data_IF_115151393253
#
_entry.id   IF_115151393253
#
_cell.length_a   1.000
_cell.length_b   1.000
_cell.length_c   1.000
_cell.angle_alpha   90.00
_cell.angle_beta   90.00
_cell.angle_gamma   90.00
#
_symmetry.space_group_name_H-M   'P 1'
#
loop_
_entity.id
_entity.type
_entity.pdbx_description
1 polymer ?
#
# COMPACT_ATOMS: atom_id res chain seq x y z
N UNK A 1 11.21 14.79 2.02
CA UNK A 1 10.72 13.66 3.23
C UNK A 1 10.28 11.95 3.35
N UNK A 2 10.42 11.15 3.88
CA UNK A 2 10.22 9.90 3.97
C UNK A 2 8.61 9.36 4.14
N UNK A 3 8.58 8.37 3.46
CA UNK A 3 7.12 7.56 3.04
C UNK A 3 7.78 6.60 3.93
N UNK A 4 7.38 5.44 4.77
CA UNK A 4 7.24 4.58 5.04
C UNK A 4 6.33 3.24 4.64
N UNK A 5 6.99 1.81 4.21
CA UNK A 5 5.68 0.52 4.02
C UNK A 5 6.49 -0.17 5.09
N UNK A 6 5.89 -0.46 6.11
CA UNK A 6 5.88 -1.40 6.81
C UNK A 6 5.19 -2.59 6.82
N UNK A 7 5.56 -3.96 6.90
CA UNK A 7 5.16 -5.20 7.00
C UNK A 7 5.00 -6.18 8.18
N UNK A 8 4.35 -7.17 8.11
CA UNK A 8 4.26 -8.29 9.41
C UNK A 8 3.56 -9.34 9.10
N UNK A 9 3.53 -10.67 9.34
CA UNK A 9 3.29 -11.39 9.30
C UNK A 9 1.92 -11.57 10.48
N UNK A 10 1.15 -12.15 9.92
CA UNK A 10 0.13 -12.44 11.07
C UNK A 10 0.18 -13.94 11.51
N UNK A 11 0.69 -14.60 12.30
CA UNK A 11 0.94 -16.11 13.02
C UNK A 11 0.77 -15.75 14.38
N UNK A 12 -0.24 -16.28 15.28
CA UNK A 12 -0.48 -16.54 16.38
C UNK A 12 0.69 -15.80 17.42
N UNK A 13 0.58 -14.92 18.34
CA UNK A 13 1.48 -14.10 18.77
C UNK A 13 2.83 -13.18 18.15
N UNK A 14 2.78 -13.47 16.81
CA UNK A 14 3.30 -12.51 15.87
C UNK A 14 3.35 -10.91 16.15
N UNK A 15 1.97 -10.73 15.68
CA UNK A 15 1.79 -9.00 16.20
C UNK A 15 0.63 -9.10 16.88
N UNK A 16 1.18 -8.31 18.30
CA UNK A 16 1.09 -7.78 19.31
C UNK A 16 1.54 -6.54 20.01
N UNK A 17 1.04 -5.30 20.42
CA UNK A 17 2.17 -4.54 20.75
C UNK A 17 0.95 -4.25 22.07
N UNK A 18 2.10 -4.05 23.51
CA UNK A 18 1.44 -3.02 24.69
C UNK A 18 0.99 -1.94 24.17
N UNK A 19 1.28 -1.05 23.21
CA UNK A 19 0.85 0.08 23.02
C UNK A 19 -0.18 0.16 22.63
N UNK A 20 -1.03 -0.43 22.08
CA UNK A 20 -2.64 -0.40 21.44
C UNK A 20 -3.37 0.45 22.61
N UNK A 21 -4.63 1.28 22.52
CA UNK A 21 -4.92 1.61 23.46
C UNK A 21 -6.34 0.89 23.74
N UNK A 22 -6.75 1.04 25.09
CA UNK A 22 -8.08 0.59 25.54
C UNK A 22 -9.03 0.64 24.57
N UNK A 23 -9.18 1.81 23.85
CA UNK A 23 -10.82 1.85 22.76
C UNK A 23 -10.23 1.02 21.92
N UNK A 24 -8.66 0.80 21.42
CA UNK A 24 -8.77 0.09 19.96
C UNK A 24 -9.26 -1.36 20.65
N UNK A 25 -9.05 -1.99 21.58
CA UNK A 25 -9.75 -3.37 22.07
C UNK A 25 -10.78 -3.23 22.21
N UNK A 26 -11.67 -2.22 21.96
CA UNK A 26 -13.03 -2.37 22.37
C UNK A 26 -13.57 -2.03 21.18
N UNK A 27 -12.81 -1.17 20.23
CA UNK A 27 -13.67 -1.28 18.92
C UNK A 27 -13.28 -2.75 18.04
N UNK A 28 -12.10 -3.53 18.90
CA UNK A 28 -12.13 -5.46 18.25
C UNK A 28 -12.83 -5.95 19.06
N UNK A 29 -13.89 -6.32 19.62
CA UNK A 29 -14.88 -6.80 20.56
C UNK A 29 -15.80 -6.33 19.76
N UNK A 30 -16.41 -5.34 19.16
CA UNK A 30 -17.49 -5.24 18.47
C UNK A 30 -17.39 -5.90 16.65
N UNK A 31 -16.28 -6.37 16.00
CA UNK A 31 -15.98 -6.64 15.34
C UNK A 31 -16.30 -8.69 15.38
N UNK A 32 -16.40 -9.17 14.33
CA UNK A 32 -16.79 -10.49 13.70
C UNK A 32 -15.41 -11.23 14.34
N UNK A 33 -15.03 -12.16 15.20
CA UNK A 33 -14.04 -13.00 15.59
C UNK A 33 -12.56 -12.97 14.47
N UNK A 34 -13.19 -13.60 13.15
CA UNK A 34 -11.95 -13.90 11.73
C UNK A 34 -11.78 -12.26 11.76
N UNK A 35 -11.97 -11.42 12.14
CA UNK A 35 -11.67 -9.84 11.55
C UNK A 35 -10.72 -8.81 12.87
N UNK A 36 -11.30 -9.91 13.88
CA UNK A 36 -10.76 -8.74 15.10
C UNK A 36 -9.19 -9.49 15.24
N UNK A 37 -8.98 -10.48 15.04
CA UNK A 37 -6.98 -10.53 15.16
C UNK A 37 -6.12 -9.23 14.12
N UNK A 38 -7.20 -9.64 12.53
CA UNK A 38 -6.31 -8.54 11.82
C UNK A 38 -6.86 -7.37 12.04
N UNK A 39 -7.70 -7.16 12.70
CA UNK A 39 -7.56 -5.39 12.90
C UNK A 39 -6.94 -5.26 14.66
N UNK A 40 -6.39 -5.72 15.21
CA UNK A 40 -5.48 -6.05 16.22
C UNK A 40 -4.57 -6.13 16.13
N UNK A 41 -4.03 -6.52 14.97
CA UNK A 41 -2.29 -6.87 14.60
C UNK A 41 -2.26 -5.58 13.58
N UNK A 42 -3.12 -4.88 12.81
CA UNK A 42 -2.98 -3.79 12.34
C UNK A 42 -2.66 -2.53 12.69
N UNK A 43 -2.98 -2.33 13.89
CA UNK A 43 -3.41 -1.63 15.15
C UNK A 43 -1.78 -1.45 15.88
N UNK A 44 -1.38 -3.20 15.95
CA UNK A 44 0.23 -2.92 16.57
C UNK A 44 0.73 -2.63 15.67
N UNK A 45 0.96 -3.15 14.18
CA UNK A 45 2.06 -3.05 13.26
C UNK A 45 1.74 -1.18 13.20
N UNK A 46 0.76 -0.18 13.35
CA UNK A 46 1.27 1.05 12.91
C UNK A 46 1.72 1.77 14.67
N UNK A 47 0.95 0.89 15.67
CA UNK A 47 1.46 1.28 17.06
C UNK A 47 3.24 1.41 17.03
N UNK A 48 3.38 0.40 16.83
CA UNK A 48 5.15 -0.08 17.10
C UNK A 48 6.08 0.70 15.82
N UNK A 49 5.02 1.00 14.80
CA UNK A 49 6.27 2.15 13.95
C UNK A 49 5.84 3.10 14.23
N UNK A 50 5.22 3.72 14.78
CA UNK A 50 4.67 5.03 15.43
C UNK A 50 5.97 5.39 16.54
N UNK A 51 6.23 4.61 17.34
CA UNK A 51 7.23 4.34 18.26
C UNK A 51 8.64 4.28 17.96
N UNK A 52 8.26 3.40 16.93
CA UNK A 52 10.05 3.78 16.41
C UNK A 52 10.31 4.72 15.74
N UNK A 53 9.90 5.34 14.83
CA UNK A 53 9.78 6.66 13.53
C UNK A 53 9.50 7.67 14.91
N UNK A 54 8.81 8.02 16.22
CA UNK A 54 8.66 8.91 16.22
C UNK A 54 8.37 9.23 18.34
N UNK A 55 8.56 8.06 18.92
CA UNK A 55 9.04 7.51 20.37
C UNK A 55 7.23 7.30 20.60
N UNK A 56 6.44 7.63 19.90
CA UNK A 56 4.96 7.79 20.36
C UNK A 56 4.88 6.61 21.28
N UNK A 57 4.61 7.01 22.62
CA UNK A 57 4.07 5.70 23.70
C UNK A 57 3.49 4.40 23.36
N UNK A 58 1.87 5.28 23.08
CA UNK A 58 0.62 4.74 22.90
C UNK A 58 0.13 4.72 21.19
N UNK A 59 -0.57 4.14 20.97
CA UNK A 59 -1.41 4.56 19.31
C UNK A 59 -2.25 5.92 19.78
N UNK A 60 -2.23 6.88 19.23
CA UNK A 60 -3.02 7.87 18.91
C UNK A 60 -4.27 7.27 18.45
N UNK A 61 -5.58 8.35 18.64
CA UNK A 61 -7.16 7.99 18.68
C UNK A 61 -7.03 8.02 17.31
N UNK A 62 -7.95 7.09 16.30
CA UNK A 62 -7.84 6.65 15.17
C UNK A 62 -9.73 7.31 15.03
N UNK A 63 -10.24 7.73 14.14
CA UNK A 63 -11.21 8.30 13.48
C UNK A 63 -11.49 7.39 12.35
N UNK A 64 -13.13 7.06 11.62
CA UNK A 64 -13.40 6.37 10.95
C UNK A 64 -14.35 7.68 9.98
N UNK A 65 -13.35 8.13 8.85
CA UNK A 65 -13.53 8.90 7.48
C UNK A 65 -15.32 8.38 7.20
N UNK A 66 -15.77 9.16 6.70
CA UNK A 66 -17.41 8.98 6.18
C UNK A 66 -17.16 7.95 4.76
N UNK A 67 -16.39 7.70 4.36
CA UNK A 67 -15.87 6.46 3.17
C UNK A 67 -15.21 5.08 3.81
N UNK A 68 -15.05 5.26 5.07
CA UNK A 68 -14.57 3.88 5.83
C UNK A 68 -13.21 4.05 5.86
N UNK A 69 -12.37 5.11 6.08
CA UNK A 69 -11.39 5.75 5.66
C UNK A 69 -10.57 5.76 7.26
N UNK A 70 -10.09 4.76 8.15
CA UNK A 70 -9.18 5.09 9.01
C UNK A 70 -8.51 6.39 9.40
N UNK A 71 -8.01 7.73 9.92
CA UNK A 71 -7.41 8.30 10.19
C UNK A 71 -6.83 8.86 11.66
N UNK A 72 -5.52 9.65 11.99
CA UNK A 72 -5.64 9.85 13.02
C UNK A 72 -6.55 10.76 13.54
N UNK A 73 -7.30 11.22 14.69
CA UNK A 73 -8.07 12.12 15.19
C UNK A 73 -7.27 13.28 15.06
N UNK A 74 -6.27 13.45 15.79
CA UNK A 74 -4.83 14.62 15.31
C UNK A 74 -4.59 15.09 14.04
N UNK A 75 -4.94 15.87 13.18
CA UNK A 75 -4.73 16.23 12.16
C UNK A 75 -3.04 16.99 11.86
N UNK A 76 -2.46 16.88 12.71
CA UNK A 76 -1.01 16.95 12.72
C UNK A 76 -0.19 16.25 12.76
N UNK A 77 -1.08 14.73 12.76
CA UNK A 77 -0.36 13.66 13.64
C UNK A 77 0.13 13.26 11.55
N UNK A 78 1.18 12.14 11.34
CA UNK A 78 1.15 10.92 9.77
C UNK A 78 -0.38 10.58 9.17
N UNK A 79 -0.08 10.56 8.15
CA UNK A 79 -1.63 9.73 7.23
C UNK A 79 -0.88 8.46 6.96
N UNK A 80 -1.90 7.49 7.36
CA UNK A 80 -1.56 6.37 6.98
C UNK A 80 -2.66 5.57 5.94
N UNK A 81 -1.89 4.49 5.74
CA UNK A 81 -2.71 3.67 5.21
C UNK A 81 -2.64 2.47 5.45
N UNK A 82 -3.96 1.52 5.75
CA UNK A 82 -3.46 -0.06 6.07
C UNK A 82 -4.37 -0.86 5.07
N UNK A 83 -3.02 -2.21 5.05
CA UNK A 83 -3.73 -3.47 3.61
C UNK A 83 -3.66 -4.88 4.40
N UNK A 84 -4.28 -5.70 3.96
CA UNK A 84 -4.10 -6.85 4.36
C UNK A 84 -4.51 -8.10 3.09
N UNK A 85 -3.05 -9.14 3.05
CA UNK A 85 -3.70 -9.85 2.14
C UNK A 85 -3.16 -11.21 2.61
N UNK A 86 -4.15 -12.10 2.36
CA UNK A 86 -3.55 -13.67 3.41
C UNK A 86 -3.26 -13.42 4.85
N UNK A 87 -1.71 -13.77 5.25
CA UNK A 87 -1.80 -13.74 6.51
C UNK A 87 -0.39 -12.54 7.00
N UNK A 88 -0.48 -11.05 5.91
CA UNK A 88 0.60 -10.63 5.77
C UNK A 88 -0.27 -9.45 5.98
N UNK A 89 -0.44 -8.28 7.07
CA UNK A 89 -0.52 -7.27 6.94
C UNK A 89 0.70 -5.76 6.44
N UNK A 90 0.19 -4.68 6.18
CA UNK A 90 0.52 -3.60 5.57
C UNK A 90 0.22 -2.39 6.17
N UNK A 91 1.20 -1.60 6.61
CA UNK A 91 0.91 -0.38 6.70
C UNK A 91 2.00 1.03 6.26
N UNK A 92 0.98 1.79 5.27
CA UNK A 92 1.71 2.92 4.81
C UNK A 92 1.91 4.68 5.82
N UNK A 93 2.82 4.63 6.10
CA UNK A 93 2.92 6.28 6.46
C UNK A 93 3.28 7.37 5.74
N UNK A 94 2.98 8.46 6.16
CA UNK A 94 3.53 9.65 5.35
C UNK A 94 3.33 10.86 6.21
N UNK A 95 4.42 11.76 6.59
CA UNK A 95 4.67 12.86 6.88
C UNK A 95 3.93 13.97 6.09
N UNK A 96 3.90 13.93 4.88
CA UNK A 96 3.54 14.94 3.95
C UNK A 96 2.52 14.44 2.96
N UNK A 97 1.16 15.19 2.74
CA UNK A 97 0.21 14.98 1.46
C UNK A 97 -0.46 13.78 2.25
N UNK A 98 -1.02 12.60 1.47
CA UNK A 98 -1.22 11.42 1.65
C UNK A 98 -1.17 9.98 1.47
N UNK A 99 -1.49 8.90 1.69
CA UNK A 99 -1.08 8.22 1.01
C UNK A 99 -2.25 6.77 0.79
N UNK A 100 -1.88 5.32 0.11
CA UNK A 100 -2.35 4.64 -0.11
C UNK A 100 -1.94 3.08 -0.60
N UNK A 101 -2.04 2.00 0.25
CA UNK A 101 -1.44 1.20 0.42
C UNK A 101 -2.34 -0.23 -0.07
N UNK A 102 -2.12 -0.96 -1.04
CA UNK A 102 -2.29 -2.50 -1.39
C UNK A 102 -1.31 -3.33 -1.50
N UNK A 103 -1.84 -4.50 -1.35
CA UNK A 103 -0.64 -5.55 -1.05
C UNK A 103 -2.10 -6.78 -2.01
N UNK A 104 -1.12 -8.12 -2.64
CA UNK A 104 -2.08 -9.44 -2.92
C UNK A 104 -0.37 -10.02 -3.35
N UNK A 105 -0.95 -11.30 -3.03
CA UNK A 105 -0.44 -12.59 -2.73
C UNK A 105 0.03 -13.23 -4.19
N UNK A 106 1.35 -13.45 -4.54
CA UNK A 106 1.70 -14.06 -6.00
C UNK A 106 1.10 -15.16 -6.56
N UNK A 107 0.61 -16.46 -5.18
CA UNK A 107 0.00 -17.51 -5.68
C UNK A 107 -1.70 -17.29 -5.63
N UNK A 108 -1.90 -15.73 -5.32
CA UNK A 108 -3.49 -15.82 -4.99
C UNK A 108 -3.54 -15.36 -6.41
N UNK A 109 -2.73 -14.48 -7.32
CA UNK A 109 -2.74 -14.35 -8.98
C UNK A 109 -2.61 -14.96 -9.87
N UNK A 110 -1.91 -16.18 -9.60
CA UNK A 110 -1.74 -17.49 -10.47
C UNK A 110 -2.63 -18.37 -10.56
N UNK A 111 -3.82 -18.26 -9.42
CA UNK A 111 -5.45 -19.42 -9.46
C UNK A 111 -4.56 -20.60 -9.10
N UNK A 112 -4.91 -21.27 -8.13
CA UNK A 112 -4.46 -22.47 -7.84
C UNK A 112 -5.43 -23.75 -8.82
N UNK A 113 -6.24 -23.08 -8.69
CA UNK A 113 -8.01 -24.01 -9.61
C UNK A 113 -8.06 -22.75 -10.50
N UNK A 114 -7.85 -22.28 -11.64
CA UNK A 114 -8.63 -22.25 -12.88
C UNK A 114 -9.17 -21.27 -12.86
N UNK A 115 -9.73 -20.30 -11.90
CA UNK A 115 -10.08 -19.09 -12.16
C UNK A 115 -9.18 -18.32 -11.48
N UNK A 116 -8.48 -16.61 -12.36
CA UNK A 116 -7.88 -15.80 -11.67
C UNK A 116 -8.98 -14.64 -10.54
N UNK A 117 -8.79 -14.64 -9.76
CA UNK A 117 -10.27 -14.03 -8.81
C UNK A 117 -10.07 -12.23 -9.52
N UNK A 118 -9.28 -12.05 -10.57
CA UNK A 118 -8.66 -10.42 -10.94
C UNK A 118 -9.17 -10.96 -12.64
N UNK A 119 -9.32 -11.97 -13.07
CA UNK A 119 -9.51 -12.10 -14.43
C UNK A 119 -11.25 -11.18 -15.06
N UNK A 120 -11.54 -10.81 -14.00
CA UNK A 120 -13.34 -9.59 -14.33
C UNK A 120 -12.48 -8.58 -13.83
N UNK A 121 -11.63 -8.17 -13.93
CA UNK A 121 -11.54 -7.07 -12.94
C UNK A 121 -10.95 -6.12 -14.65
N UNK A 122 -12.07 -4.50 -14.57
CA UNK A 122 -12.23 -4.10 -15.98
C UNK A 122 -10.86 -3.25 -16.18
N UNK A 123 -10.05 -3.56 -16.67
CA UNK A 123 -8.94 -3.23 -17.60
C UNK A 123 -8.99 -2.30 -18.32
N UNK A 124 -8.69 -1.40 -18.94
CA UNK A 124 -9.27 -0.16 -20.43
C UNK A 124 -7.97 -1.30 -21.45
N UNK A 125 -8.66 -0.84 -22.55
CA UNK A 125 -8.33 -1.65 -23.65
C UNK A 125 -6.78 -1.23 -23.79
N UNK A 126 -5.99 -0.14 -23.24
CA UNK A 126 -4.49 -0.15 -23.76
C UNK A 126 -3.52 -0.81 -22.31
N UNK A 127 -4.61 -1.04 -21.20
CA UNK A 127 -4.07 -1.43 -19.98
C UNK A 127 -3.98 -3.16 -20.38
N UNK A 128 -4.67 -3.64 -21.02
CA UNK A 128 -4.65 -4.77 -21.33
C UNK A 128 -3.87 -5.61 -22.70
N UNK A 129 -3.54 -4.02 -23.44
CA UNK A 129 -2.27 -4.29 -24.84
C UNK A 129 -1.50 -4.53 -24.13
N UNK A 130 -0.67 -3.65 -22.83
CA UNK A 130 0.15 -3.16 -22.54
C UNK A 130 0.31 -4.64 -21.60
N UNK A 131 -0.12 -5.01 -20.59
CA UNK A 131 -0.46 -6.21 -20.15
C UNK A 131 0.26 -7.75 -21.19
N UNK A 132 -0.46 -8.08 -21.92
CA UNK A 132 -0.40 -9.03 -23.12
C UNK A 132 1.53 -8.83 -23.19
N UNK A 133 1.89 -7.52 -23.54
CA UNK A 133 3.42 -7.64 -23.78
C UNK A 133 4.41 -7.72 -23.11
N UNK A 134 3.74 -7.98 -21.96
CA UNK A 134 4.96 -8.43 -20.73
C UNK A 134 5.70 -9.85 -20.51
N UNK A 135 6.39 -9.73 -20.18
CA UNK A 135 7.43 -11.02 -19.79
C UNK A 135 6.27 -12.22 -18.53
N UNK A 136 5.88 -11.63 -17.62
CA UNK A 136 5.17 -12.25 -16.91
C UNK A 136 3.46 -11.22 -16.56
N UNK A 137 2.19 -11.63 -18.04
CA UNK A 137 1.10 -11.06 -17.75
C UNK A 137 0.25 -11.18 -16.71
N UNK A 138 0.50 -12.16 -16.03
CA UNK A 138 -0.10 -12.45 -14.55
C UNK A 138 0.02 -11.35 -13.68
N UNK A 139 1.32 -11.56 -13.37
CA UNK A 139 2.29 -10.34 -12.40
C UNK A 139 1.88 -8.75 -13.11
N UNK A 140 2.06 -8.76 -14.28
CA UNK A 140 1.98 -7.64 -14.76
C UNK A 140 0.45 -7.04 -14.50
N UNK A 141 -0.33 -7.51 -15.16
CA UNK A 141 -1.77 -7.34 -14.46
C UNK A 141 -2.67 -7.25 -12.90
N UNK A 142 -1.43 -8.40 -11.58
CA UNK A 142 -1.45 -7.75 -10.28
C UNK A 142 -1.25 -6.99 -10.26
N UNK A 143 -0.30 -5.90 -10.50
CA UNK A 143 0.65 -4.86 -10.24
C UNK A 143 -0.29 -3.83 -10.68
N UNK A 144 -0.85 -3.78 -11.65
CA UNK A 144 -1.73 -2.70 -12.52
C UNK A 144 -2.93 -2.78 -11.73
N UNK A 145 -3.65 -3.82 -10.93
CA UNK A 145 -5.05 -3.72 -10.21
C UNK A 145 -4.37 -3.18 -8.92
N UNK A 146 -3.32 -3.53 -8.41
CA UNK A 146 -2.74 -3.02 -6.81
C UNK A 146 -2.35 -1.73 -7.01
N UNK A 147 -1.83 -0.93 -7.79
CA UNK A 147 -1.74 0.19 -8.40
C UNK A 147 -2.92 1.21 -8.27
N UNK A 148 -3.63 0.60 -8.87
CA UNK A 148 -4.95 1.40 -9.34
C UNK A 148 -6.09 1.48 -7.69
N UNK A 149 -5.65 0.19 -7.20
CA UNK A 149 -6.24 0.14 -5.64
C UNK A 149 -5.57 1.35 -4.96
N UNK A 150 -4.09 1.55 -4.71
CA UNK A 150 -3.50 2.00 -3.84
C UNK A 150 -3.82 3.55 -3.96
N UNK A 151 -3.85 3.64 -5.19
CA UNK A 151 -4.83 4.96 -5.95
C UNK A 151 -5.64 5.29 -5.61
N UNK A 152 -6.58 4.36 -5.42
CA UNK A 152 -8.19 4.79 -5.06
C UNK A 152 -8.05 4.71 -3.19
N UNK A 153 -7.71 4.12 -2.94
CA UNK A 153 -7.24 4.19 -0.88
C UNK A 153 -7.04 5.66 -0.45
N UNK A 154 -6.22 6.28 -1.21
CA UNK A 154 -5.36 7.67 -1.44
C UNK A 154 -6.22 8.50 -1.61
N UNK A 155 -7.10 8.62 -2.61
CA UNK A 155 -7.96 9.23 -2.79
C UNK A 155 -9.45 9.49 -2.36
N UNK A 156 -9.71 8.60 -1.47
CA UNK A 156 -11.18 8.09 -0.86
C UNK A 156 -12.10 8.02 -1.76
N UNK A 157 -11.71 6.93 -3.10
CA UNK A 157 -12.57 6.79 -4.12
C UNK A 157 -13.37 5.56 -4.03
N UNK A 158 -14.77 5.32 -3.39
CA UNK A 158 -15.65 4.62 -3.99
C UNK A 158 -15.99 3.93 -4.48
N UNK A 159 -15.93 4.66 -5.93
CA UNK A 159 -16.42 4.63 -7.46
C UNK A 159 -15.07 3.74 -8.06
N UNK A 160 -15.79 2.48 -9.03
CA UNK A 160 -14.78 2.22 -10.10
C UNK A 160 -14.82 3.00 -11.05
N UNK A 161 -15.34 4.34 -10.67
CA UNK A 161 -15.69 4.68 -12.41
C UNK A 161 -14.60 4.99 -12.97
N UNK A 162 -14.04 4.17 -14.30
CA UNK A 162 -12.91 4.48 -15.13
C UNK A 162 -12.50 5.41 -15.57
N UNK A 163 -13.04 6.38 -15.65
CA UNK A 163 -12.76 8.32 -15.80
C UNK A 163 -12.46 8.32 -15.30
N UNK A 164 -12.02 8.45 -13.69
CA UNK A 164 -11.60 9.31 -12.52
C UNK A 164 -10.00 9.13 -12.57
N UNK A 165 -10.02 7.80 -13.05
CA UNK A 165 -8.10 6.56 -13.11
C UNK A 165 -7.64 6.64 -14.19
N UNK A 166 -6.53 7.03 -15.37
CA UNK A 166 -6.17 6.52 -15.85
C UNK A 166 -5.03 6.12 -15.93
N UNK A 167 -4.62 4.64 -16.38
CA UNK A 167 -3.36 3.97 -15.66
C UNK A 167 -2.15 4.26 -17.26
N UNK A 168 -1.23 4.77 -17.33
CA UNK A 168 -0.51 4.74 -18.61
C UNK A 168 0.93 3.66 -18.35
N UNK A 169 1.00 2.86 -17.80
CA UNK A 169 2.12 2.12 -17.72
C UNK A 169 3.20 2.24 -18.60
N UNK A 170 2.96 1.83 -20.43
CA UNK A 170 3.76 2.52 -21.19
C UNK A 170 4.84 3.34 -21.08
N UNK A 171 3.72 4.35 -20.73
CA UNK A 171 4.87 5.72 -20.34
C UNK A 171 5.17 6.02 -18.87
N UNK A 172 4.78 5.05 -17.99
CA UNK A 172 5.10 5.51 -16.43
C UNK A 172 4.21 6.61 -15.95
N UNK A 173 3.14 6.64 -16.55
CA UNK A 173 2.39 8.07 -16.62
C UNK A 173 1.22 7.68 -15.72
N UNK A 174 -0.02 8.32 -15.21
CA UNK A 174 -1.10 7.70 -14.39
C UNK A 174 -1.83 9.14 -14.76
N UNK A 175 -3.34 9.61 -14.98
CA UNK A 175 -4.27 10.97 -14.99
C UNK A 175 -5.53 10.56 -13.73
N UNK A 176 -5.17 11.30 -12.82
CA UNK A 176 -6.18 11.60 -11.55
C UNK A 176 -7.06 12.12 -11.20
N UNK A 177 -8.70 12.45 -11.94
CA UNK A 177 -9.42 13.79 -11.88
C UNK A 177 -9.22 14.29 -9.91
N UNK A 178 -9.35 13.10 -9.25
CA UNK A 178 -9.45 13.93 -8.27
C UNK A 178 -8.15 13.91 -6.89
N UNK A 179 -6.91 13.47 -7.98
CA UNK A 179 -5.76 13.68 -6.53
C UNK A 179 -4.27 14.61 -8.21
N UNK A 180 -4.33 15.81 -8.11
CA UNK A 180 -3.73 16.29 -9.40
C UNK A 180 -1.90 16.08 -9.39
N UNK A 181 -1.72 15.54 -8.43
CA UNK A 181 -0.07 15.58 -8.09
C UNK A 181 -0.11 13.97 -7.01
N UNK A 182 -0.16 13.15 -8.08
CA UNK A 182 0.27 11.55 -7.62
C UNK A 182 1.29 10.97 -7.64
N UNK A 183 1.74 10.27 -7.14
CA UNK A 183 3.37 9.24 -7.26
C UNK A 183 2.62 7.73 -6.80
N UNK A 184 2.64 7.29 -7.98
CA UNK A 184 2.62 5.54 -7.32
C UNK A 184 3.93 4.27 -7.66
N UNK A 185 3.90 2.89 -6.95
CA UNK A 185 5.11 2.35 -6.76
C UNK A 185 4.67 1.19 -6.65
N UNK A 186 5.00 0.21 -7.64
CA UNK A 186 4.78 -1.08 -6.85
C UNK A 186 5.94 -1.88 -7.83
N UNK A 187 5.83 -2.98 -6.43
CA UNK A 187 6.91 -3.97 -6.41
C UNK A 187 6.11 -5.53 -6.65
N UNK A 188 6.96 -6.25 -7.30
CA UNK A 188 6.62 -7.48 -7.45
C UNK A 188 7.81 -8.58 -6.95
N UNK A 189 7.55 -8.90 -5.35
CA UNK A 189 8.50 -9.72 -4.70
C UNK A 189 7.99 -11.22 -4.96
N UNK A 190 8.64 -12.24 -4.74
CA UNK A 190 8.65 -13.55 -4.63
C UNK A 190 7.02 -14.09 -4.22
N UNK A 191 6.70 -13.72 -2.93
CA UNK A 191 5.53 -13.90 -2.54
C UNK A 191 4.52 -12.90 -2.49
N UNK A 192 5.50 -11.38 -2.14
CA UNK A 192 4.03 -10.49 -2.62
C UNK A 192 4.37 -9.74 -3.50
N UNK A 193 3.18 -8.85 -4.11
CA UNK A 193 2.96 -7.90 -4.91
C UNK A 193 2.72 -6.65 -3.89
N UNK A 194 3.02 -5.26 -4.21
CA UNK A 194 2.89 -4.05 -3.27
C UNK A 194 2.43 -2.84 -4.21
N UNK A 195 1.49 -1.99 -3.50
CA UNK A 195 2.03 -1.25 -4.64
C UNK A 195 1.52 0.08 -3.25
N UNK A 196 2.17 1.21 -3.89
CA UNK A 196 1.75 2.66 -2.74
C UNK A 196 1.84 3.70 -3.08
N UNK A 197 1.09 4.82 -3.20
CA UNK A 197 0.33 5.63 -3.81
C UNK A 197 0.42 6.97 -2.55
N UNK A 198 1.60 8.10 -3.34
CA UNK A 198 1.66 8.96 -2.31
C UNK A 198 1.36 10.30 -3.11
N UNK A 199 0.82 11.29 -2.13
CA UNK A 199 0.57 12.70 -2.87
C UNK A 199 1.60 13.52 -1.81
N UNK A 200 1.82 14.82 -2.49
CA UNK A 200 2.36 15.49 -3.92
C UNK A 200 3.11 13.69 -4.64
N UNK A 201 4.43 13.26 -4.41
CA UNK A 201 5.44 12.46 -4.89
C UNK A 201 6.00 11.62 -3.65
N UNK A 202 6.82 10.77 -3.96
CA UNK A 202 7.30 9.85 -3.60
C UNK A 202 8.84 10.12 -3.42
N UNK A 203 9.25 11.16 -2.58
CA UNK A 203 10.76 11.80 -2.64
C UNK A 203 11.86 10.00 -2.06
N UNK A 204 11.08 9.57 -1.35
CA UNK A 204 11.85 8.66 -0.40
C UNK A 204 11.31 7.84 0.07
N UNK A 205 11.47 6.10 -0.10
CA UNK A 205 10.28 5.03 0.39
C UNK A 205 11.25 4.40 1.16
N UNK A 206 11.16 3.92 2.84
CA UNK A 206 11.71 2.99 3.69
C UNK A 206 10.64 1.89 3.79
N UNK A 207 11.58 0.77 3.22
CA UNK A 207 10.68 -0.81 3.83
C UNK A 207 10.97 -1.38 5.04
N UNK A 208 10.49 -1.87 5.55
CA UNK A 208 10.46 -2.28 7.07
C UNK A 208 9.82 -3.66 7.19
N UNK A 209 9.90 -4.30 7.85
CA UNK A 209 9.59 -5.98 8.48
C UNK A 209 9.53 -5.95 9.92
N UNK A 210 8.75 -6.02 9.93
CA UNK A 210 8.21 -6.30 11.93
C UNK A 210 7.77 -7.82 12.52
N UNK A 211 8.95 -7.79 13.54
CA UNK A 211 8.37 -9.49 14.00
C UNK A 211 8.36 -9.06 15.89
N UNK A 212 7.19 -9.24 16.61
CA UNK A 212 7.20 -8.95 17.66
C UNK A 212 8.29 -9.50 18.78
N UNK A 213 9.19 -10.64 18.20
CA UNK A 213 10.36 -11.59 18.80
C UNK A 213 11.42 -10.65 18.82
N UNK A 214 11.53 -10.35 17.61
CA UNK A 214 12.87 -9.90 16.89
C UNK A 214 13.34 -8.46 16.64
N UNK A 215 11.86 -7.76 16.47
CA UNK A 215 11.80 -6.34 16.19
C UNK A 215 11.42 -6.00 14.66
N UNK A 216 12.40 -4.37 14.71
CA UNK A 216 12.18 -4.09 13.50
C UNK A 216 13.26 -4.63 12.24
N UNK A 217 13.16 -4.93 10.88
CA UNK A 217 14.31 -5.24 10.15
C UNK A 217 13.93 -4.20 8.98
N UNK A 218 15.43 -3.72 8.12
CA UNK A 218 15.46 -2.82 7.09
C UNK A 218 15.16 -3.58 5.80
N UNK A 219 14.77 -3.41 4.82
CA UNK A 219 14.47 -3.87 3.72
C UNK A 219 15.33 -2.94 2.67
N UNK A 220 15.99 -3.49 1.60
CA UNK A 220 16.70 -3.06 0.36
C UNK A 220 15.61 -2.03 0.56
N UNK A 221 15.77 -0.39 -0.34
CA UNK A 221 14.81 0.75 -0.52
C UNK A 221 15.09 0.90 -1.95
N UNK A 222 14.05 1.48 -2.78
CA UNK A 222 14.05 1.02 -3.93
C UNK A 222 15.09 1.59 -4.76
N UNK A 223 15.99 2.35 -4.35
CA UNK A 223 17.21 2.58 -5.31
C UNK A 223 17.76 1.05 -5.71
N UNK A 224 18.57 0.28 -4.11
CA UNK A 224 19.31 -0.70 -3.63
C UNK A 224 18.24 -2.00 -5.00
N UNK A 225 16.50 -1.98 -4.83
CA UNK A 225 15.72 -3.13 -5.20
C UNK A 225 16.10 -3.06 -6.89
N UNK A 226 15.39 -1.09 -7.35
CA UNK A 226 16.33 -1.26 -9.03
C UNK A 226 17.43 -1.68 -9.30
N UNK A 227 18.42 -2.26 -8.91
CA UNK A 227 19.55 -2.21 -9.22
C UNK A 227 20.06 -3.99 -9.26
N UNK A 228 18.16 -4.85 -8.37
CA UNK A 228 18.54 -6.25 -8.19
C UNK A 228 18.07 -6.95 -9.72
N UNK A 229 18.92 -7.77 -10.63
CA UNK A 229 18.56 -8.30 -11.99
C UNK A 229 17.13 -8.39 -12.19
N UNK A 230 16.54 -9.05 -10.81
CA UNK A 230 15.06 -9.50 -10.78
C UNK A 230 14.57 -8.56 -10.65
N UNK A 231 14.72 -7.31 -10.49
CA UNK A 231 13.51 -6.26 -9.53
C UNK A 231 12.33 -5.82 -10.41
N UNK A 232 11.19 -5.70 -10.43
CA UNK A 232 9.70 -5.59 -11.22
C UNK A 232 9.12 -4.56 -10.32
N UNK A 233 10.18 -3.40 -10.25
CA UNK A 233 9.48 -1.90 -9.90
C UNK A 233 8.76 -1.84 -11.06
N UNK A 234 7.48 -0.78 -10.65
CA UNK A 234 6.54 0.08 -11.82
C UNK A 234 6.39 1.21 -11.03
N UNK A 235 6.84 2.29 -11.71
CA UNK A 235 6.39 3.26 -11.13
C UNK A 235 5.67 4.45 -12.14
N UNK A 236 4.54 5.23 -11.20
CA UNK A 236 3.71 6.16 -12.48
C UNK A 236 3.48 7.33 -11.71
N UNK A 237 3.59 8.62 -12.97
CA UNK A 237 3.46 9.67 -11.90
C UNK A 237 2.49 10.43 -12.51
N UNK A 238 1.61 11.53 -12.27
CA UNK A 238 0.77 12.19 -12.46
C UNK A 238 1.46 13.71 -13.07
N UNK A 239 2.56 13.58 -12.38
CA UNK A 239 3.93 14.98 -13.06
C UNK A 239 3.94 15.77 -14.43
N UNK A 240 3.60 16.70 -14.82
CA UNK A 240 3.90 17.17 -15.96
C UNK A 240 4.97 16.67 -16.53
N UNK A 241 4.87 16.23 -18.09
CA UNK A 241 5.94 15.79 -19.06
C UNK A 241 7.22 16.98 -18.68
N UNK A 242 6.97 18.06 -18.81
CA UNK A 242 7.55 19.27 -18.59
C UNK A 242 8.91 19.87 -17.32
N UNK A 243 8.38 19.09 -16.45
CA UNK A 243 9.12 19.06 -15.12
C UNK A 243 10.09 17.81 -15.11
N UNK A 244 10.15 17.10 -15.93
CA UNK A 244 10.80 15.79 -16.00
C UNK A 244 12.37 16.50 -17.14
N UNK A 245 12.18 17.22 -17.63
CA UNK A 245 13.35 17.92 -18.60
C UNK A 245 14.36 18.70 -17.88
N UNK A 246 13.48 19.38 -16.50
CA UNK A 246 14.58 20.69 -15.61
C UNK A 246 15.02 19.70 -14.80
N UNK A 247 15.49 18.47 -14.72
CA UNK A 247 15.84 17.61 -13.60
C UNK A 247 17.37 17.21 -13.89
N UNK A 248 17.30 17.18 -15.74
CA UNK A 248 18.78 16.95 -16.11
C UNK A 248 19.85 17.89 -16.14
#
# INVERSE_FOLDING_TARGET
>A
MATHFARGILTEGHLVSARISSACHQEARKLPEHRRTRFLASRALLAELMFMLYGTSELPDILTQPEGRPVFADPELPRFSITYTGNIIGVALTTEGDCGLDMELQHATRGFHGANPHDDYPLSSNEKLWVRNQNDPIEARAQLITLRQSIRKLCGCASDDASLLQLLPGSGRLRSAKATLVEALSDAEDVLIWSIAVTPAIERLKIWEFDSQHGWSSLPDVPERANEPAARLMRLTSLPAEKAYTLS
#
